data_IF_571599823575
#
_entry.id   IF_571599823575
#
_cell.length_a   1.000
_cell.length_b   1.000
_cell.length_c   1.000
_cell.angle_alpha   90.00
_cell.angle_beta   90.00
_cell.angle_gamma   90.00
#
_symmetry.space_group_name_H-M   'P 1'
#
loop_
_entity.id
_entity.type
_entity.pdbx_description
1 polymer ?
#
# COMPACT_ATOMS: atom_id res chain seq x y z
N UNK A 1 7.00 -15.90 15.64
CA UNK A 1 6.29 -16.82 15.69
C UNK A 1 6.05 -16.90 13.90
N UNK A 2 6.03 -18.36 13.85
CA UNK A 2 5.44 -19.04 12.64
C UNK A 2 4.21 -18.09 11.64
N UNK A 3 4.28 -17.52 10.30
CA UNK A 3 3.53 -17.20 10.01
C UNK A 3 2.84 -18.46 8.58
N UNK A 4 1.82 -18.50 8.49
CA UNK A 4 1.35 -19.79 7.25
C UNK A 4 1.08 -18.90 6.36
N UNK A 5 1.45 -19.14 4.91
CA UNK A 5 0.75 -18.71 3.88
C UNK A 5 -0.56 -18.62 3.88
N UNK A 6 -1.31 -17.89 3.43
CA UNK A 6 -3.25 -17.52 3.37
C UNK A 6 -3.15 -18.09 1.62
N UNK A 7 -2.53 -17.71 1.05
CA UNK A 7 -2.66 -17.91 -0.46
C UNK A 7 -1.26 -18.57 -0.93
N UNK A 8 -1.09 -19.13 -2.08
CA UNK A 8 0.05 -19.78 -2.79
C UNK A 8 -0.56 -19.65 -3.88
N UNK A 9 0.42 -18.17 -4.87
CA UNK A 9 0.18 -17.40 -6.18
C UNK A 9 1.18 -18.49 -7.03
N UNK A 10 2.28 -19.13 -6.86
CA UNK A 10 3.35 -19.47 -7.98
C UNK A 10 2.71 -19.91 -9.31
N UNK A 11 1.74 -20.36 -9.42
CA UNK A 11 1.62 -21.39 -10.49
C UNK A 11 0.50 -20.03 -11.63
N UNK A 12 -0.22 -19.05 -10.47
CA UNK A 12 -1.01 -17.63 -11.63
C UNK A 12 0.16 -17.01 -11.58
N UNK A 13 1.62 -16.45 -10.91
CA UNK A 13 2.23 -15.56 -11.02
C UNK A 13 3.26 -16.11 -12.58
N UNK A 14 2.93 -17.59 -12.97
CA UNK A 14 3.72 -17.98 -14.31
C UNK A 14 3.72 -17.24 -15.52
N UNK A 15 4.84 -16.68 -15.73
CA UNK A 15 5.26 -15.87 -16.47
C UNK A 15 5.01 -14.68 -16.73
N UNK A 16 5.24 -14.04 -15.17
CA UNK A 16 4.56 -12.53 -15.16
C UNK A 16 5.79 -12.13 -13.89
N UNK A 17 6.04 -10.84 -13.78
CA UNK A 17 7.16 -10.71 -12.68
C UNK A 17 5.72 -9.34 -11.75
N UNK A 18 6.10 -9.68 -10.73
CA UNK A 18 5.52 -9.07 -9.57
C UNK A 18 6.26 -7.67 -9.29
N UNK A 19 5.13 -6.69 -9.16
CA UNK A 19 5.17 -4.98 -9.44
C UNK A 19 4.76 -4.18 -8.02
N UNK A 20 3.67 -5.41 -7.18
CA UNK A 20 3.45 -4.93 -5.91
C UNK A 20 2.13 -5.64 -5.13
N UNK A 21 2.55 -5.76 -3.64
CA UNK A 21 0.83 -6.24 -3.24
C UNK A 21 0.80 -5.09 -2.18
N UNK A 22 -0.83 -5.14 -2.23
CA UNK A 22 -1.25 -4.20 -1.30
C UNK A 22 -2.41 -4.70 -0.38
N UNK A 23 -3.18 -4.11 0.48
CA UNK A 23 -3.94 -4.40 1.27
C UNK A 23 -4.97 -3.23 0.71
N UNK A 24 -6.44 -3.96 0.10
CA UNK A 24 -7.81 -2.91 -0.28
C UNK A 24 -8.15 -2.97 1.12
N UNK A 25 -9.33 -1.61 1.41
CA UNK A 25 -10.16 -1.37 2.35
C UNK A 25 -11.15 -2.43 2.63
N UNK A 26 -11.23 -3.53 1.63
CA UNK A 26 -12.02 -4.84 2.07
C UNK A 26 -11.65 -6.02 2.68
N UNK A 27 -10.15 -5.83 2.52
CA UNK A 27 -9.47 -6.53 3.36
C UNK A 27 -8.89 -7.73 2.65
N UNK A 28 -9.27 -7.04 1.43
CA UNK A 28 -8.45 -8.44 0.31
C UNK A 28 -7.13 -7.52 -0.38
N UNK A 29 -6.14 -8.85 -0.78
CA UNK A 29 -5.15 -8.66 -1.24
C UNK A 29 -4.52 -8.15 -2.80
N UNK A 30 -4.63 -7.12 -2.84
CA UNK A 30 -4.40 -6.52 -4.43
C UNK A 30 -2.86 -6.70 -5.12
N UNK A 31 -2.73 -7.84 -5.79
CA UNK A 31 -1.28 -8.02 -6.44
C UNK A 31 -1.31 -7.21 -7.68
N UNK A 32 -0.64 -6.97 -8.02
CA UNK A 32 -0.05 -5.92 -9.71
C UNK A 32 0.77 -6.51 -10.44
N UNK A 33 0.73 -7.42 -11.72
CA UNK A 33 1.72 -8.09 -12.14
C UNK A 33 2.19 -6.96 -13.34
N UNK A 34 3.39 -7.45 -14.60
CA UNK A 34 3.71 -6.86 -15.14
C UNK A 34 4.10 -8.03 -16.00
N UNK A 35 3.95 -8.01 -17.80
CA UNK A 35 4.75 -8.91 -18.59
C UNK A 35 5.92 -8.91 -19.02
N UNK A 36 6.70 -7.45 -18.61
CA UNK A 36 8.03 -7.18 -18.52
C UNK A 36 8.39 -6.28 -17.86
N UNK A 37 9.47 -5.97 -17.12
CA UNK A 37 10.13 -4.68 -16.38
C UNK A 37 10.32 -3.91 -17.36
N UNK A 38 9.59 -2.52 -17.61
CA UNK A 38 10.89 -1.68 -18.28
C UNK A 38 12.40 -1.44 -17.98
N UNK A 39 13.01 -0.98 -19.11
CA UNK A 39 14.38 -0.62 -18.54
C UNK A 39 14.13 0.66 -17.89
N UNK A 40 15.25 0.81 -16.77
CA UNK A 40 15.13 2.25 -16.68
C UNK A 40 15.57 3.17 -16.96
N UNK A 41 15.30 4.62 -16.98
CA UNK A 41 15.68 5.48 -18.11
C UNK A 41 17.30 5.69 -17.49
N UNK A 42 18.00 6.20 -18.64
CA UNK A 42 19.77 6.63 -18.02
C UNK A 42 20.35 5.06 -17.17
N UNK A 43 19.41 3.40 -16.83
CA UNK A 43 20.21 2.75 -16.49
C UNK A 43 19.51 3.02 -14.48
N UNK A 44 18.37 4.35 -14.22
CA UNK A 44 18.87 4.75 -12.86
C UNK A 44 17.40 4.96 -12.47
N UNK A 45 16.39 5.44 -13.77
CA UNK A 45 14.86 6.38 -12.48
C UNK A 45 14.04 5.23 -13.59
N UNK A 46 12.55 4.81 -12.70
CA UNK A 46 11.92 4.49 -13.44
C UNK A 46 11.14 5.01 -15.05
N UNK A 47 10.52 4.38 -16.03
CA UNK A 47 10.11 5.07 -17.15
C UNK A 47 8.56 5.81 -16.86
N UNK A 48 8.25 6.98 -16.81
CA UNK A 48 7.13 7.44 -16.85
C UNK A 48 5.89 6.82 -17.80
N UNK A 49 6.56 7.39 -18.96
CA UNK A 49 5.51 6.75 -20.46
C UNK A 49 6.40 5.92 -20.31
N UNK A 50 5.86 4.34 -21.30
CA UNK A 50 6.55 3.18 -21.95
C UNK A 50 7.18 3.05 -22.94
N UNK A 51 8.06 2.97 -24.07
CA UNK A 51 8.37 2.61 -25.18
C UNK A 51 7.38 1.70 -25.56
N UNK A 52 7.06 1.04 -25.28
CA UNK A 52 6.26 -0.19 -25.71
C UNK A 52 5.47 -0.78 -24.85
N UNK A 53 4.43 -0.82 -25.26
CA UNK A 53 2.93 -0.98 -24.78
C UNK A 53 2.79 -2.50 -24.15
N UNK A 54 2.81 -2.45 -22.68
CA UNK A 54 2.82 -3.55 -21.76
C UNK A 54 1.60 -4.25 -21.78
N UNK A 55 1.44 -5.62 -20.95
CA UNK A 55 0.52 -5.84 -20.62
C UNK A 55 0.58 -5.76 -18.98
N UNK A 56 -0.66 -5.37 -18.40
CA UNK A 56 -0.54 -5.83 -16.89
C UNK A 56 -1.57 -7.10 -16.39
N UNK A 57 -1.48 -7.59 -15.24
CA UNK A 57 -2.51 -8.42 -14.66
C UNK A 57 -2.47 -8.25 -13.39
N UNK A 58 -3.83 -7.51 -12.25
CA UNK A 58 -4.58 -6.82 -11.82
C UNK A 58 -5.00 -8.74 -11.06
N UNK A 59 -4.24 -9.35 -9.83
CA UNK A 59 -4.74 -10.17 -8.99
C UNK A 59 -5.91 -9.95 -7.62
N UNK A 60 -6.88 -10.03 -7.65
CA UNK A 60 -7.49 -9.72 -6.62
C UNK A 60 -7.92 -11.23 -5.48
N UNK A 61 -6.94 -11.05 -4.56
CA UNK A 61 -7.20 -12.33 -3.29
C UNK A 61 -7.49 -12.26 -2.17
N UNK A 62 -9.28 -12.99 -2.51
CA UNK A 62 -9.71 -13.01 -1.14
C UNK A 62 -9.93 -14.23 -0.68
N UNK A 63 -9.72 -13.86 0.71
CA UNK A 63 -9.57 -15.22 1.65
C UNK A 63 -11.26 -15.21 2.14
N UNK A 64 -11.49 -16.70 1.81
CA UNK A 64 -13.20 -16.50 1.82
C UNK A 64 -13.48 -17.00 3.54
N UNK A 65 -14.01 -16.52 3.77
CA UNK A 65 -14.70 -16.68 5.16
C UNK A 65 -15.45 -18.18 4.82
N UNK A 66 -15.59 -19.19 5.39
CA UNK A 66 -16.18 -20.43 5.00
C UNK A 66 -18.15 -19.94 5.18
N UNK A 67 -18.70 -20.67 4.30
CA UNK A 67 -20.14 -20.25 4.53
C UNK A 67 -20.73 -21.30 5.04
N UNK A 68 -21.43 -21.62 5.88
CA UNK A 68 -22.24 -22.87 6.51
C UNK A 68 -22.63 -23.73 5.20
N UNK A 69 -22.21 -23.35 3.72
CA UNK A 69 -22.52 -24.43 3.17
C UNK A 69 -21.45 -24.54 2.42
N UNK A 70 -20.42 -24.80 2.77
CA UNK A 70 -18.64 -24.62 2.14
C UNK A 70 -18.29 -25.91 2.86
N UNK A 71 -19.87 -27.19 3.16
CA UNK A 71 -19.31 -27.84 3.69
C UNK A 71 -18.69 -29.03 2.94
N UNK A 72 -17.56 -29.66 2.66
CA UNK A 72 -16.34 -30.65 1.95
C UNK A 72 -17.56 -32.11 1.93
N UNK A 73 -17.75 -32.66 0.98
CA UNK A 73 -18.49 -33.58 0.40
C UNK A 73 -17.57 -34.39 1.34
N UNK A 74 -16.23 -34.36 1.24
CA UNK A 74 -15.74 -35.80 2.23
C UNK A 74 -15.19 -34.87 3.52
N UNK A 75 -15.15 -35.49 4.57
CA UNK A 75 -14.77 -34.98 6.00
C UNK A 75 -13.36 -35.17 5.90
N UNK A 76 -12.86 -35.78 5.20
CA UNK A 76 -11.14 -35.91 4.54
C UNK A 76 -11.04 -34.64 3.94
N UNK A 77 -11.42 -34.02 3.08
CA UNK A 77 -11.05 -33.01 2.64
C UNK A 77 -11.03 -31.18 3.15
N UNK A 78 -10.95 -31.37 4.40
CA UNK A 78 -10.71 -30.26 5.45
C UNK A 78 -9.57 -30.31 5.30
N UNK A 79 -9.03 -29.73 3.99
CA UNK A 79 -7.61 -28.94 3.94
C UNK A 79 -7.97 -27.64 5.08
N UNK A 80 -6.80 -27.36 5.84
CA UNK A 80 -6.62 -26.25 7.14
C UNK A 80 -6.20 -25.40 6.71
N UNK A 81 -6.51 -24.41 5.63
CA UNK A 81 -6.19 -23.31 4.91
C UNK A 81 -7.84 -22.61 4.62
N UNK A 82 -7.47 -21.16 4.70
CA UNK A 82 -8.77 -20.62 4.25
C UNK A 82 -8.41 -20.61 3.08
N UNK A 83 -9.99 -21.20 2.14
CA UNK A 83 -9.91 -21.19 0.90
C UNK A 83 -9.70 -19.76 0.23
N UNK A 84 -9.42 -19.57 0.03
CA UNK A 84 -9.26 -17.76 -1.44
C UNK A 84 -9.81 -17.95 -2.24
N UNK A 85 -10.35 -17.04 -2.89
CA UNK A 85 -10.95 -16.45 -4.32
C UNK A 85 -9.67 -15.67 -4.61
N UNK A 86 -9.07 -16.00 -6.07
CA UNK A 86 -8.61 -15.42 -6.67
C UNK A 86 -9.48 -14.80 -8.31
N UNK A 87 -9.21 -13.98 -8.39
CA UNK A 87 -9.98 -13.22 -9.20
C UNK A 87 -8.61 -12.30 -10.37
N UNK A 88 -8.65 -12.60 -11.63
CA UNK A 88 -7.61 -11.99 -12.43
C UNK A 88 -8.19 -11.21 -13.72
N UNK A 89 -7.66 -10.14 -13.66
CA UNK A 89 -7.94 -8.88 -14.72
C UNK A 89 -6.64 -8.64 -15.27
N UNK A 90 -7.03 -9.05 -17.08
CA UNK A 90 -6.01 -8.65 -17.89
C UNK A 90 -6.04 -7.23 -18.29
N UNK A 91 -5.19 -6.26 -18.06
CA UNK A 91 -4.89 -4.71 -18.75
C UNK A 91 -3.69 -4.44 -19.74
N UNK A 92 -4.72 -4.45 -20.99
CA UNK A 92 -3.85 -4.50 -21.60
C UNK A 92 -3.54 -3.63 -22.28
N UNK A 93 -2.08 -3.47 -22.81
CA UNK A 93 -1.90 -2.70 -24.23
C UNK A 93 -1.57 -1.07 -23.58
N UNK A 94 -0.66 -0.93 -22.35
CA UNK A 94 -1.22 0.49 -21.33
C UNK A 94 0.47 0.68 -21.75
N UNK A 95 0.36 2.12 -21.68
CA UNK A 95 2.28 3.00 -22.09
C UNK A 95 1.97 3.81 -20.78
N UNK A 96 1.55 3.78 -19.74
CA UNK A 96 2.05 4.18 -18.22
C UNK A 96 2.32 2.63 -17.44
N UNK A 97 3.49 3.04 -16.58
CA UNK A 97 4.16 2.77 -15.95
C UNK A 97 3.82 2.44 -14.10
N UNK A 98 3.11 1.22 -13.93
CA UNK A 98 1.92 1.65 -12.89
C UNK A 98 3.24 0.52 -11.96
N UNK A 99 3.06 0.96 -10.41
CA UNK A 99 3.57 1.14 -9.46
C UNK A 99 2.94 0.50 -8.00
N UNK A 100 1.03 0.61 -8.53
CA UNK A 100 0.29 0.85 -7.06
C UNK A 100 -0.94 0.16 -7.68
N UNK A 101 -1.56 -0.89 -6.74
CA UNK A 101 -2.90 -1.08 -7.68
C UNK A 101 -3.97 -1.40 -6.18
N UNK A 102 -4.87 -0.46 -6.16
CA UNK A 102 -6.15 -0.10 -4.80
C UNK A 102 -7.37 -0.31 -5.30
N UNK A 103 -8.19 -0.99 -4.89
CA UNK A 103 -9.97 -0.84 -4.97
C UNK A 103 -10.12 0.71 -5.07
N UNK A 104 -11.46 0.78 -6.15
CA UNK A 104 -12.10 2.26 -5.69
C UNK A 104 -13.55 1.60 -5.84
N UNK A 105 -14.17 1.61 -5.16
CA UNK A 105 -15.64 0.86 -5.13
C UNK A 105 -15.37 -0.47 -6.31
N UNK A 106 -16.40 -0.36 -6.95
CA UNK A 106 -16.52 -1.69 -8.08
C UNK A 106 -15.16 -1.55 -9.07
N UNK A 107 -14.54 -0.65 -9.12
CA UNK A 107 -13.52 -0.18 -10.16
C UNK A 107 -11.81 -0.75 -9.25
N UNK A 108 -10.65 -0.02 -10.19
CA UNK A 108 -9.19 -0.47 -10.30
C UNK A 108 -8.78 0.57 -10.05
N UNK A 109 -7.49 0.99 -9.14
CA UNK A 109 -6.81 2.57 -9.32
C UNK A 109 -5.48 1.99 -9.40
N UNK A 110 -4.82 2.14 -10.98
CA UNK A 110 -3.56 2.03 -10.74
C UNK A 110 -2.63 3.00 -11.08
N UNK A 111 -1.70 3.09 -10.09
CA UNK A 111 -1.00 4.61 -10.02
C UNK A 111 0.40 4.54 -10.17
N UNK A 112 1.33 4.99 -11.15
CA UNK A 112 2.33 5.20 -11.49
C UNK A 112 3.58 5.80 -10.28
N UNK A 113 4.59 5.43 -10.33
CA UNK A 113 4.96 6.52 -8.85
C UNK A 113 5.33 7.51 -9.03
N UNK A 114 5.71 8.23 -10.58
CA UNK A 114 6.42 8.86 -11.47
C UNK A 114 5.29 9.59 -12.63
N UNK A 115 5.59 11.06 -12.54
CA UNK A 115 4.84 11.80 -13.02
C UNK A 115 5.87 12.54 -14.06
N UNK A 116 6.01 13.08 -15.08
CA UNK A 116 6.33 14.01 -16.04
C UNK A 116 5.67 15.35 -15.98
N UNK A 117 6.47 16.67 -15.80
CA UNK A 117 6.21 18.29 -16.45
C UNK A 117 7.04 18.65 -17.54
N UNK A 118 5.79 18.76 -18.79
CA UNK A 118 6.91 19.18 -19.89
C UNK A 118 6.27 20.60 -20.03
N UNK A 119 5.51 21.56 -19.51
CA UNK A 119 5.54 22.80 -19.52
C UNK A 119 3.96 23.18 -19.61
N UNK A 120 3.24 24.17 -19.63
CA UNK A 120 1.80 24.53 -20.32
C UNK A 120 1.06 23.95 -20.29
N UNK A 121 0.54 22.93 -18.98
CA UNK A 121 -0.33 22.52 -19.14
C UNK A 121 -0.77 21.18 -19.64
N UNK A 122 0.96 20.49 -20.40
CA UNK A 122 1.21 19.44 -20.45
C UNK A 122 2.10 18.21 -19.54
N UNK A 123 1.21 17.50 -18.86
CA UNK A 123 2.20 16.41 -18.01
C UNK A 123 1.40 15.15 -18.55
N UNK A 124 2.37 14.04 -17.53
CA UNK A 124 1.50 12.48 -17.32
C UNK A 124 0.40 12.56 -16.45
N UNK A 125 -0.75 11.86 -17.07
CA UNK A 125 -1.70 11.27 -16.05
C UNK A 125 -1.23 10.21 -15.44
N UNK A 126 -1.21 9.84 -14.22
CA UNK A 126 -0.28 9.20 -13.79
C UNK A 126 -1.37 7.95 -12.84
N UNK A 127 -1.98 8.07 -12.78
CA UNK A 127 -3.41 7.60 -12.75
C UNK A 127 -4.49 7.21 -13.63
N UNK A 128 -4.65 6.08 -13.29
CA UNK A 128 -5.96 5.31 -14.26
C UNK A 128 -6.80 4.25 -13.69
N UNK A 129 -8.28 4.52 -13.62
CA UNK A 129 -9.50 4.06 -12.90
C UNK A 129 -9.31 2.93 -14.22
N UNK A 130 -9.68 1.59 -13.89
CA UNK A 130 -9.84 0.77 -14.45
C UNK A 130 -11.34 -0.04 -14.60
N UNK A 131 -12.03 -0.29 -14.90
CA UNK A 131 -13.46 -1.72 -14.97
C UNK A 131 -12.49 -2.88 -14.47
N UNK A 132 -13.74 -4.01 -14.10
CA UNK A 132 -13.20 -5.42 -13.98
C UNK A 132 -12.75 -6.00 -15.14
N UNK A 133 -13.71 -5.24 -16.44
CA UNK A 133 -13.18 -5.61 -17.83
C UNK A 133 -11.69 -5.50 -18.61
N UNK A 134 -11.20 -4.76 -17.87
CA UNK A 134 -9.54 -4.23 -17.99
C UNK A 134 -9.77 -3.35 -18.81
N UNK A 135 -10.69 -2.62 -18.91
CA UNK A 135 -11.17 -1.29 -20.01
C UNK A 135 -10.75 0.09 -19.53
N UNK A 136 -9.95 0.72 -19.50
CA UNK A 136 -9.67 2.56 -18.92
C UNK A 136 -11.01 2.77 -18.45
N UNK A 137 -11.24 3.92 -17.44
CA UNK A 137 -12.56 4.52 -17.62
C UNK A 137 -12.32 5.86 -17.23
N UNK A 138 -11.53 6.44 -16.33
CA UNK A 138 -10.51 7.63 -16.82
C UNK A 138 -8.91 7.60 -15.94
N UNK A 139 -8.23 8.47 -16.68
CA UNK A 139 -6.75 9.16 -16.40
C UNK A 139 -7.19 10.41 -15.56
N UNK A 140 -6.25 10.66 -14.67
CA UNK A 140 -5.80 12.01 -14.07
C UNK A 140 -4.06 12.29 -13.48
N UNK A 141 -3.91 13.26 -13.10
CA UNK A 141 -2.90 13.64 -12.72
C UNK A 141 -2.62 13.33 -11.19
N UNK A 142 -2.08 12.42 -10.33
CA UNK A 142 -1.87 12.32 -9.18
C UNK A 142 -0.58 12.94 -8.29
N UNK A 143 0.40 13.64 -9.36
CA UNK A 143 1.66 14.14 -8.88
C UNK A 143 3.19 13.11 -9.22
N UNK A 144 4.20 13.63 -9.07
CA UNK A 144 5.52 12.74 -9.48
C UNK A 144 5.62 12.49 -7.86
N UNK A 145 6.31 11.83 -7.83
CA UNK A 145 7.66 11.33 -6.26
C UNK A 145 6.60 10.65 -5.56
N UNK A 146 5.82 9.79 -5.62
CA UNK A 146 4.77 9.07 -5.18
C UNK A 146 5.32 7.79 -3.90
N UNK A 147 4.98 7.87 -3.05
CA UNK A 147 5.87 6.85 -1.53
C UNK A 147 4.66 5.45 -1.69
N UNK A 148 3.56 5.94 -1.00
CA UNK A 148 2.62 5.11 -0.97
C UNK A 148 0.87 5.82 -1.51
N UNK A 149 0.02 4.51 -1.86
CA UNK A 149 -1.23 4.66 -2.43
C UNK A 149 -2.45 4.31 -1.38
N UNK A 150 -3.41 4.58 -1.19
CA UNK A 150 -4.43 3.77 -0.49
C UNK A 150 -5.72 4.22 -0.58
N UNK A 151 -6.61 3.65 -1.19
CA UNK A 151 -8.12 3.93 -1.04
C UNK A 151 -8.50 3.85 0.44
N UNK A 152 -9.74 4.37 -0.02
CA UNK A 152 -11.13 4.32 1.40
C UNK A 152 -12.75 3.81 0.68
N UNK A 153 -13.11 2.99 1.36
CA UNK A 153 -14.71 2.74 0.92
C UNK A 153 -15.29 4.13 0.41
N UNK A 154 -15.22 4.80 1.01
CA UNK A 154 -16.06 6.24 0.07
C UNK A 154 -15.08 6.82 -0.80
N UNK A 155 -14.45 6.27 -1.67
CA UNK A 155 -13.78 6.43 -2.86
C UNK A 155 -12.96 7.81 -2.27
N UNK A 156 -11.99 8.03 -1.47
CA UNK A 156 -11.16 8.71 -1.32
C UNK A 156 -9.77 8.01 -1.73
N UNK A 157 -8.95 8.71 -2.42
CA UNK A 157 -7.79 8.11 -2.51
C UNK A 157 -6.95 8.89 -1.99
N UNK A 158 -5.81 8.43 -1.34
CA UNK A 158 -4.20 8.95 -0.43
C UNK A 158 -3.73 8.91 -1.02
N UNK A 159 -2.35 9.99 -1.08
CA UNK A 159 -0.97 10.07 -2.20
C UNK A 159 -0.16 10.62 -1.21
N UNK A 160 0.71 9.86 -0.62
CA UNK A 160 2.00 9.86 0.09
C UNK A 160 3.04 10.23 -0.87
N UNK A 161 4.30 11.45 -0.77
CA UNK A 161 4.85 11.65 -1.25
C UNK A 161 6.70 11.88 -0.71
N UNK A 162 7.64 10.95 -1.41
CA UNK A 162 8.92 10.86 -0.78
C UNK A 162 9.66 12.56 -1.40
N UNK A 163 11.09 12.97 -0.94
CA UNK A 163 11.18 14.05 -1.00
C UNK A 163 11.40 14.59 -2.40
N UNK A 164 11.44 13.81 -3.75
CA UNK A 164 11.64 13.87 -5.12
C UNK A 164 9.81 14.64 -5.55
N UNK A 165 9.50 13.86 -4.97
CA UNK A 165 7.74 14.50 -4.75
C UNK A 165 7.42 15.78 -4.36
N UNK A 166 8.21 16.14 -3.21
CA UNK A 166 8.22 17.07 -2.11
C UNK A 166 8.67 18.33 -3.07
N UNK A 167 9.60 17.97 -2.68
CA UNK A 167 10.93 19.08 -3.51
C UNK A 167 10.93 19.81 -4.95
N UNK A 168 10.47 18.70 -5.81
CA UNK A 168 10.13 18.49 -7.38
C UNK A 168 11.54 17.65 -8.06
N UNK A 169 11.07 17.05 -8.94
CA UNK A 169 11.95 16.44 -10.21
C UNK A 169 11.23 16.17 -11.27
N UNK A 170 11.59 15.71 -12.63
CA UNK A 170 10.93 15.63 -13.23
C UNK A 170 9.61 16.69 -14.33
N UNK A 171 10.71 17.45 -14.31
CA UNK A 171 10.26 19.30 -14.12
C UNK A 171 9.23 19.69 -13.65
N UNK A 172 8.91 18.97 -12.45
CA UNK A 172 8.19 20.04 -11.54
C UNK A 172 9.05 20.96 -11.10
N UNK A 173 9.20 22.45 -11.01
CA UNK A 173 9.95 23.20 -10.40
C UNK A 173 8.17 24.06 -8.99
N UNK A 174 7.49 23.26 -9.12
CA UNK A 174 6.39 23.64 -7.99
C UNK A 174 5.29 22.34 -8.19
N UNK A 175 6.05 21.13 -7.50
CA UNK A 175 5.77 20.07 -7.43
C UNK A 175 3.68 19.68 -7.03
N UNK A 176 2.94 18.75 -7.30
CA UNK A 176 1.80 18.81 -7.12
C UNK A 176 1.94 18.22 -5.29
N UNK A 177 2.91 16.94 -5.07
CA UNK A 177 2.95 16.88 -3.72
C UNK A 177 3.85 17.43 -2.64
N UNK A 178 3.76 19.09 -2.95
CA UNK A 178 4.55 20.01 -2.16
C UNK A 178 4.21 19.44 -0.52
N UNK A 179 3.56 19.08 -0.06
CA UNK A 179 2.41 19.13 1.16
C UNK A 179 3.02 17.50 1.45
N UNK A 180 3.47 16.70 0.86
CA UNK A 180 3.76 15.75 1.24
C UNK A 180 2.73 14.67 1.38
N UNK A 181 1.77 14.75 1.63
CA UNK A 181 0.34 14.05 1.62
C UNK A 181 -1.15 15.19 1.21
N UNK A 182 -2.09 13.94 -0.06
CA UNK A 182 -2.69 14.63 -0.18
C UNK A 182 -3.74 13.72 -0.61
N UNK A 183 -4.89 13.52 -0.69
CA UNK A 183 -6.32 13.30 -0.65
C UNK A 183 -7.11 13.78 -1.65
N UNK A 184 -7.59 13.08 -2.44
CA UNK A 184 -8.32 13.43 -4.25
C UNK A 184 -9.67 12.29 -3.53
N UNK A 185 -10.61 13.03 -4.76
CA UNK A 185 -12.21 11.99 -4.94
C UNK A 185 -11.69 11.18 -5.89
N UNK A 186 -12.50 10.68 -6.22
CA UNK A 186 -12.64 9.50 -7.43
C UNK A 186 -12.30 9.74 -8.78
N UNK A 187 -12.53 10.90 -9.08
CA UNK A 187 -12.74 11.75 -10.26
C UNK A 187 -10.98 12.58 -10.24
N UNK A 188 -9.79 12.39 -8.97
CA UNK A 188 -8.90 13.20 -9.35
C UNK A 188 -8.69 14.65 -8.57
N UNK A 189 -10.07 15.02 -7.87
CA UNK A 189 -10.36 16.62 -7.54
C UNK A 189 -9.62 16.26 -6.13
N UNK A 190 -8.61 17.24 -6.06
CA UNK A 190 -7.93 16.86 -4.87
C UNK A 190 -9.19 18.07 -3.64
N UNK A 191 -9.35 17.07 -2.74
CA UNK A 191 -10.38 17.28 -1.18
C UNK A 191 -9.43 17.57 -0.04
N UNK A 192 -8.15 17.10 0.37
CA UNK A 192 -7.58 17.78 1.24
C UNK A 192 -5.90 17.99 0.60
N UNK A 193 -5.22 18.88 1.67
CA UNK A 193 -3.84 18.53 1.27
C UNK A 193 -3.19 19.05 3.18
N UNK A 194 -2.12 18.70 3.06
CA UNK A 194 -1.51 18.55 4.51
C UNK A 194 -0.96 19.75 4.99
N UNK A 195 -1.44 20.40 5.73
CA UNK A 195 -0.70 21.91 6.19
C UNK A 195 0.06 21.61 7.57
N UNK A 196 -0.19 20.52 8.74
CA UNK A 196 0.20 20.58 9.87
C UNK A 196 1.54 20.12 9.83
N UNK A 197 1.64 18.83 9.29
CA UNK A 197 3.29 18.61 9.27
C UNK A 197 4.20 18.97 8.30
N UNK A 198 5.90 19.10 8.77
CA UNK A 198 6.26 19.39 7.43
C UNK A 198 7.04 18.06 6.80
N UNK A 199 6.38 17.59 5.86
CA UNK A 199 6.60 17.08 5.24
C UNK A 199 8.08 16.77 4.54
N UNK A 200 9.45 16.36 4.79
CA UNK A 200 10.14 15.91 3.37
C UNK A 200 10.23 14.46 3.00
N UNK A 201 9.79 13.68 3.90
CA UNK A 201 9.64 12.36 3.06
C UNK A 201 8.64 11.78 3.93
N UNK A 202 7.41 10.91 3.28
CA UNK A 202 5.99 10.33 4.01
C UNK A 202 6.63 8.64 3.88
N UNK A 203 7.37 8.33 4.93
CA UNK A 203 8.17 7.16 4.61
C UNK A 203 6.46 5.77 5.29
N UNK A 204 5.64 6.32 5.53
CA UNK A 204 4.28 5.49 5.43
C UNK A 204 2.88 6.02 5.70
N UNK A 205 2.25 5.19 5.00
CA UNK A 205 0.86 5.33 5.27
C UNK A 205 0.18 4.44 5.59
N UNK A 206 -1.29 4.57 6.44
CA UNK A 206 -2.13 3.62 6.69
C UNK A 206 -3.54 4.38 6.86
N UNK A 207 -4.35 4.12 5.56
CA UNK A 207 -5.82 4.73 5.59
C UNK A 207 -6.59 3.48 6.14
N UNK A 208 -7.12 3.93 7.62
CA UNK A 208 -7.86 3.09 8.14
C UNK A 208 -9.56 3.00 7.60
N UNK A 209 -9.78 4.43 7.11
CA UNK A 209 -10.83 4.68 6.67
C UNK A 209 -10.93 5.71 6.23
N UNK A 210 -12.21 6.33 5.55
CA UNK A 210 -12.61 7.58 5.25
C UNK A 210 -12.43 8.52 6.53
N UNK A 211 -13.14 8.29 7.60
CA UNK A 211 -12.17 9.44 8.65
C UNK A 211 -11.20 8.93 9.61
N UNK A 212 -10.26 8.18 8.72
CA UNK A 212 -9.28 7.72 9.72
C UNK A 212 -7.82 7.28 8.97
N UNK A 213 -6.98 8.22 9.22
CA UNK A 213 -5.49 7.98 8.28
C UNK A 213 -4.17 8.30 9.25
N UNK A 214 -3.40 7.77 9.24
CA UNK A 214 -2.11 7.35 9.88
C UNK A 214 -1.39 8.14 9.18
N UNK A 215 -0.21 8.61 9.24
CA UNK A 215 1.12 8.49 9.03
C UNK A 215 2.43 8.87 9.50
N UNK A 216 3.27 8.57 9.04
CA UNK A 216 4.77 8.59 9.43
C UNK A 216 5.70 9.45 8.53
N UNK A 217 6.58 10.40 8.80
CA UNK A 217 7.21 11.01 8.25
C UNK A 217 8.52 11.65 8.63
N UNK A 218 9.28 12.24 7.64
CA UNK A 218 10.71 12.49 7.55
C UNK A 218 10.80 13.96 8.06
N UNK A 219 11.25 14.46 8.77
CA UNK A 219 11.77 16.05 9.79
C UNK A 219 11.67 15.55 11.03
N UNK A 220 10.95 15.13 11.55
CA UNK A 220 10.44 14.69 13.06
C UNK A 220 10.08 13.22 13.60
N UNK A 221 10.14 12.63 12.29
CA UNK A 221 9.68 10.89 13.08
C UNK A 221 8.58 10.72 13.89
N UNK A 222 7.15 11.64 13.08
CA UNK A 222 6.37 11.06 14.26
C UNK A 222 5.51 10.94 13.71
N UNK A 223 4.29 9.77 14.27
CA UNK A 223 3.25 9.00 13.72
C UNK A 223 1.99 10.16 13.94
N UNK A 224 1.53 10.77 12.80
CA UNK A 224 0.09 11.39 12.72
C UNK A 224 -0.81 11.16 12.31
N UNK A 225 -1.83 11.20 12.98
CA UNK A 225 -3.18 10.77 12.86
C UNK A 225 -4.26 11.71 12.49
N UNK A 226 -4.85 11.78 11.61
CA UNK A 226 -6.03 12.50 10.92
C UNK A 226 -7.03 11.98 11.31
N UNK A 227 -8.47 12.93 11.89
CA UNK A 227 -9.77 11.91 12.50
C UNK A 227 -10.24 12.57 12.20
N UNK A 228 -11.63 12.42 11.30
CA UNK A 228 -12.88 12.67 11.17
C UNK A 228 -12.92 12.82 9.62
N UNK A 229 -13.58 14.10 9.28
CA UNK A 229 -14.15 13.92 7.55
C UNK A 229 -12.86 14.42 7.00
N UNK A 230 -12.35 13.72 6.05
CA UNK A 230 -10.77 14.41 5.26
C UNK A 230 -11.17 15.82 4.94
N UNK A 231 -12.19 16.42 4.32
CA UNK A 231 -11.70 18.08 4.05
C UNK A 231 -11.56 18.56 4.96
N UNK A 232 -11.77 18.55 6.76
CA UNK A 232 -11.45 19.30 8.18
C UNK A 232 -11.17 17.85 9.02
N UNK A 233 -10.20 17.66 8.81
CA UNK A 233 -10.07 16.44 10.05
C UNK A 233 -9.31 17.11 11.06
N UNK A 234 -9.30 16.56 12.37
CA UNK A 234 -8.62 17.22 13.72
C UNK A 234 -7.33 16.14 13.64
N UNK A 235 -6.26 16.56 14.32
CA UNK A 235 -4.75 16.33 13.93
C UNK A 235 -4.10 15.89 15.43
N UNK A 236 -3.62 14.94 15.39
CA UNK A 236 -2.72 14.19 16.59
C UNK A 236 -1.80 13.69 16.64
N UNK A 237 -0.38 13.81 16.65
CA UNK A 237 1.00 13.45 17.40
C UNK A 237 1.30 12.38 18.41
N UNK A 238 1.70 11.47 17.77
CA UNK A 238 2.61 10.63 18.84
C UNK A 238 3.85 10.10 18.25
N UNK A 239 4.98 10.06 19.17
CA UNK A 239 6.51 9.63 18.64
C UNK A 239 6.71 8.21 19.28
N UNK A 240 7.06 7.56 18.15
CA UNK A 240 6.95 5.99 18.24
C UNK A 240 8.95 5.79 18.71
N UNK A 241 9.55 6.69 18.86
CA UNK A 241 11.46 6.96 19.73
C UNK A 241 11.65 6.19 18.55
N UNK A 242 11.19 5.83 16.90
CA UNK A 242 11.65 5.14 15.84
C UNK A 242 12.02 6.07 15.12
N UNK A 243 13.05 5.89 14.46
CA UNK A 243 13.38 6.34 13.09
C UNK A 243 13.94 5.95 11.51
N UNK A 244 12.96 6.10 10.59
CA UNK A 244 13.20 5.58 9.17
C UNK A 244 12.34 4.56 9.12
N UNK A 245 11.15 4.10 9.96
CA UNK A 245 10.26 3.38 9.62
C UNK A 245 9.49 3.31 8.60
N UNK A 246 9.45 2.26 7.53
CA UNK A 246 8.97 2.74 6.34
C UNK A 246 7.62 1.68 6.02
N UNK A 247 6.62 1.48 7.36
CA UNK A 247 5.94 0.67 7.13
C UNK A 247 5.01 0.35 8.81
N UNK A 248 3.53 0.54 9.05
CA UNK A 248 3.31 0.63 10.11
C UNK A 248 2.02 -0.10 10.29
N UNK A 249 1.12 -1.24 11.33
CA UNK A 249 0.03 -0.99 11.61
C UNK A 249 -0.70 -0.89 12.44
N UNK A 250 -1.67 0.00 12.77
CA UNK A 250 -2.23 0.04 14.03
C UNK A 250 -3.60 -0.14 13.95
N UNK A 251 -4.19 -0.56 15.52
CA UNK A 251 -5.58 -0.40 15.96
C UNK A 251 -6.16 1.03 16.82
N UNK A 252 -5.39 1.85 16.58
CA UNK A 252 -5.41 3.11 17.67
C UNK A 252 -4.56 2.81 18.64
N UNK A 253 -4.37 1.82 19.38
CA UNK A 253 -3.84 1.67 20.25
C UNK A 253 -2.99 1.06 20.38
N UNK A 254 -2.64 -0.20 19.54
CA UNK A 254 -1.05 -0.72 19.21
C UNK A 254 -0.62 -0.47 17.98
N UNK A 255 0.76 -0.80 17.63
CA UNK A 255 1.23 0.07 16.74
C UNK A 255 2.13 -0.83 16.48
N UNK A 256 2.59 -1.72 15.54
CA UNK A 256 3.51 -2.56 14.92
C UNK A 256 4.25 -1.78 13.76
N UNK A 257 5.98 -1.26 13.74
CA UNK A 257 6.52 -1.10 13.25
C UNK A 257 7.79 -1.57 12.77
N UNK A 258 8.14 -1.51 11.55
CA UNK A 258 9.47 -1.99 11.02
C UNK A 258 10.33 -0.97 11.97
N UNK A 259 11.75 -1.64 12.27
CA UNK A 259 12.61 -1.05 13.07
C UNK A 259 13.16 -0.28 12.06
N UNK A 260 12.86 0.55 11.24
CA UNK A 260 13.72 1.72 10.67
C UNK A 260 15.04 1.30 10.55
N UNK A 261 15.96 2.27 10.21
CA UNK A 261 17.16 2.41 9.83
C UNK A 261 18.36 1.50 10.79
N UNK A 262 17.38 0.85 12.29
CA UNK A 262 18.43 0.23 12.56
C UNK A 262 18.57 -1.43 12.21
N UNK A 263 17.26 -1.81 11.93
CA UNK A 263 16.97 -3.60 11.54
C UNK A 263 16.15 -3.34 10.61
N UNK A 264 16.00 -3.27 9.51
CA UNK A 264 14.60 -3.75 8.00
C UNK A 264 14.10 -5.55 8.59
N UNK A 265 13.16 -5.47 9.07
CA UNK A 265 12.58 -6.84 9.21
C UNK A 265 12.43 -7.49 10.08
N UNK A 266 12.57 -6.90 11.20
CA UNK A 266 12.65 -6.65 12.53
C UNK A 266 11.15 -5.64 13.21
N UNK A 267 10.46 -6.00 13.48
CA UNK A 267 9.01 -5.35 14.35
C UNK A 267 9.20 -4.61 15.39
N UNK A 268 8.78 -3.80 15.92
CA UNK A 268 8.30 -3.26 16.97
C UNK A 268 6.98 -3.21 17.64
N UNK A 269 6.50 -4.12 18.18
CA UNK A 269 5.02 -3.45 18.82
C UNK A 269 5.03 -2.57 19.97
N UNK A 270 4.52 -1.79 19.79
CA UNK A 270 4.45 -0.02 20.23
C UNK A 270 2.68 -0.20 21.42
N UNK A 271 2.66 0.39 22.22
CA UNK A 271 0.93 0.45 22.90
C UNK A 271 0.80 1.86 23.66
N UNK A 272 0.01 2.49 23.12
CA UNK A 272 -0.49 3.71 24.31
C UNK A 272 -0.20 3.51 25.64
N UNK A 273 0.29 4.24 26.09
CA UNK A 273 0.64 4.26 27.72
C UNK A 273 -0.68 5.18 28.68
N UNK A 274 -0.90 5.20 30.03
CA UNK A 274 -1.70 5.96 30.51
C UNK A 274 -1.63 7.32 30.38
N UNK A 275 -0.71 8.24 29.54
CA UNK A 275 0.02 9.13 29.29
C UNK A 275 -0.82 9.37 28.29
N UNK A 276 -0.93 9.10 27.47
CA UNK A 276 -0.91 9.11 25.69
C UNK A 276 0.24 8.73 25.05
N UNK A 277 1.41 8.60 25.66
CA UNK A 277 2.75 8.43 24.78
C UNK A 277 2.59 6.93 24.34
N UNK A 278 3.52 6.38 23.51
CA UNK A 278 4.22 5.38 23.14
C UNK A 278 5.10 4.53 23.83
N UNK A 279 4.80 3.40 24.10
CA UNK A 279 5.62 2.65 24.88
C UNK A 279 5.88 1.20 24.35
N UNK A 280 7.26 0.89 24.06
CA UNK A 280 7.56 -0.51 23.24
C UNK A 280 7.14 -1.80 24.32
N UNK A 281 6.48 -2.38 23.44
CA UNK A 281 5.85 -3.46 24.27
C UNK A 281 7.06 -4.75 23.92
N UNK A 282 7.46 -5.44 22.82
CA UNK A 282 8.08 -6.58 22.67
C UNK A 282 8.48 -6.23 20.95
N UNK A 283 9.65 -6.72 20.61
CA UNK A 283 10.06 -7.34 19.31
C UNK A 283 9.58 -8.11 18.62
N UNK A 284 8.72 -8.57 17.66
CA UNK A 284 8.15 -9.10 17.00
C UNK A 284 9.41 -9.89 15.71
N UNK A 285 9.13 -10.49 15.22
CA UNK A 285 10.02 -11.68 14.13
C UNK A 285 9.00 -12.48 13.51
N UNK A 286 8.16 -12.08 12.75
CA UNK A 286 7.03 -12.85 11.58
C UNK A 286 8.44 -14.03 11.17
N UNK A 287 8.58 -15.14 10.80
CA UNK A 287 9.57 -16.02 10.08
C UNK A 287 8.38 -16.97 9.40
N UNK A 288 8.12 -17.13 7.91
CA UNK A 288 7.71 -18.15 7.51
C UNK A 288 8.17 -20.00 7.65
N UNK A 289 7.50 -21.12 7.09
CA UNK A 289 7.96 -22.37 7.32
C UNK A 289 9.47 -22.68 6.52
N UNK A 290 9.97 -21.63 5.64
CA UNK A 290 11.44 -21.63 5.80
C UNK A 290 12.04 -20.90 5.51
N UNK A 291 11.34 -19.81 7.09
CA UNK A 291 12.95 -19.08 7.42
C UNK A 291 12.35 -17.91 7.69
N UNK A 292 13.30 -16.68 7.61
CA UNK A 292 13.17 -15.51 8.04
C UNK A 292 12.66 -14.72 6.68
N UNK A 293 11.59 -14.11 6.82
CA UNK A 293 11.43 -12.96 5.57
C UNK A 293 12.47 -12.62 5.12
N UNK A 294 12.67 -12.44 3.53
CA UNK A 294 14.29 -11.43 3.39
C UNK A 294 12.99 -10.03 2.83
N UNK A 295 13.87 -9.30 1.83
CA UNK A 295 13.52 -8.19 1.48
C UNK A 295 12.00 -8.22 0.29
N UNK A 296 11.17 -9.31 0.75
CA UNK A 296 10.12 -9.55 -0.19
C UNK A 296 9.07 -7.98 -0.16
N UNK A 297 7.73 -8.14 -0.54
CA UNK A 297 6.82 -7.18 -0.57
C UNK A 297 5.89 -6.75 0.48
N UNK A 298 5.53 -5.91 1.06
CA UNK A 298 4.86 -6.04 2.43
C UNK A 298 4.01 -4.37 2.17
N UNK A 299 3.37 -4.37 2.55
CA UNK A 299 1.87 -3.60 2.86
C UNK A 299 1.52 -3.43 4.71
N UNK A 300 0.71 -2.75 4.55
CA UNK A 300 0.05 -2.60 6.63
C UNK A 300 -1.52 -1.54 5.81
N UNK A 301 -2.34 -2.07 6.83
CA UNK A 301 -3.74 -1.18 6.95
C UNK A 301 -4.11 -1.25 7.79
N UNK A 302 -4.52 -0.66 8.59
CA UNK A 302 -5.27 -1.01 9.82
C UNK A 302 -4.80 -1.57 10.69
N UNK A 303 -5.20 -2.60 11.50
CA UNK A 303 -3.75 -3.48 12.32
C UNK A 303 -3.51 -4.84 11.78
N UNK A 304 -3.68 -4.75 10.31
CA UNK A 304 -3.38 -5.52 9.74
C UNK A 304 -2.10 -5.34 8.82
N UNK A 305 -1.01 -6.78 8.61
CA UNK A 305 0.46 -6.51 8.66
C UNK A 305 0.12 -7.73 6.91
N UNK A 306 0.26 -7.35 5.75
CA UNK A 306 0.66 -8.03 5.00
C UNK A 306 2.22 -8.39 4.04
N UNK A 307 2.30 -9.69 3.84
CA UNK A 307 4.01 -9.95 3.40
C UNK A 307 3.76 -10.74 2.20
N UNK A 308 4.39 -10.64 1.13
CA UNK A 308 4.54 -11.38 -0.22
C UNK A 308 6.12 -11.58 -0.49
N UNK A 309 6.32 -13.02 -0.73
CA UNK A 309 7.77 -13.64 -0.62
C UNK A 309 7.24 -14.83 -1.64
N UNK A 310 8.48 -14.98 -2.50
CA UNK A 310 7.96 -16.72 -3.12
C UNK A 310 6.71 -17.41 -3.45
N UNK A 311 6.09 -16.04 -4.09
CA UNK A 311 4.59 -15.79 -4.92
C UNK A 311 3.82 -16.64 -3.74
N UNK A 312 3.87 -16.56 -2.11
CA UNK A 312 3.08 -16.94 -1.57
C UNK A 312 2.88 -15.68 -0.31
N UNK A 313 1.99 -15.09 0.14
CA UNK A 313 0.67 -13.92 0.75
C UNK A 313 0.74 -14.85 2.08
N UNK A 314 1.10 -13.99 3.04
CA UNK A 314 1.02 -13.75 3.91
C UNK A 314 0.56 -12.51 5.16
N UNK A 315 -0.29 -13.06 5.94
CA UNK A 315 -0.88 -11.87 6.80
C UNK A 315 -0.90 -12.56 7.97
N UNK A 316 -0.98 -10.78 8.78
CA UNK A 316 -1.77 -11.42 10.55
C UNK A 316 -1.93 -9.60 10.92
N UNK A 317 -2.60 -10.35 11.77
CA UNK A 317 -3.27 -8.98 12.80
C UNK A 317 -2.59 -8.35 13.87
N UNK A 318 -2.74 -6.96 14.67
CA UNK A 318 -1.91 -6.89 15.69
C UNK A 318 -2.67 -7.55 16.92
N UNK A 319 -4.14 -8.13 16.58
CA UNK A 319 -5.10 -9.28 17.72
C UNK A 319 -3.61 -10.96 17.47
N UNK A 320 -3.61 -11.52 16.48
CA UNK A 320 -3.19 -12.49 16.51
C UNK A 320 -1.66 -12.58 17.09
N UNK A 321 -1.43 -11.16 16.74
CA UNK A 321 0.02 -10.95 17.23
C UNK A 321 0.63 -10.63 18.84
N UNK A 322 -0.81 -10.31 19.39
CA UNK A 322 -0.52 -10.36 20.89
C UNK A 322 -1.28 -11.65 21.79
N UNK A 323 -1.83 -12.61 20.99
CA UNK A 323 -2.28 -13.64 21.30
C UNK A 323 -1.42 -14.51 21.21
N UNK A 324 -0.16 -14.33 20.31
CA UNK A 324 0.58 -15.52 19.78
C UNK A 324 2.06 -15.88 20.70
N UNK A 325 2.09 -15.46 22.05
CA UNK A 325 3.19 -16.16 23.06
C UNK A 325 3.55 -16.98 23.20
#
# INVERSE_FOLDING_TARGET
>A
MVLPPIADLTETLAGWQTVSAALGYDGKAYVLLIESVPEREQGMFPQTELKNRIAYKALIVDPVVPTPYDQPENPSDQVLGEKVRIEEIAIEGESFHYHFLQPLGDELLLVGSRSRYYGRDHYDLNAAVFGRDGSVRRRFLVGDGIQNVQTTAGGLIWTSFFDEGVFGNNGWGRPVGESGLIAWDAEGIRVFTNSEANIADCYALNVVSDEEVWFYYYTDFKLCRLSGPAALPSVSFLDPKIAGSSIFATDGRRFLMDNGYQDRGRYVLLRTDDRGGLAQDRMIMPIREEGEFGAGLRDARGDTLLLFEGGKLYRTTLSELAEAE
#
